data_IF_815041906107
#
_entry.id   IF_815041906107
#
_cell.length_a   1.000
_cell.length_b   1.000
_cell.length_c   1.000
_cell.angle_alpha   90.00
_cell.angle_beta   90.00
_cell.angle_gamma   90.00
#
_symmetry.space_group_name_H-M   'P 1'
#
loop_
_entity.id
_entity.type
_entity.pdbx_description
1 polymer ?
#
# COMPACT_ATOMS: atom_id res chain seq x y z
N UNK A 1 12.76 -27.10 -46.16
CA UNK A 1 12.63 -25.96 -45.18
C UNK A 1 11.43 -25.87 -44.15
N UNK A 2 11.62 -25.82 -42.98
CA UNK A 2 10.77 -25.94 -42.09
C UNK A 2 9.71 -24.88 -41.45
N UNK A 3 8.48 -24.38 -41.82
CA UNK A 3 7.52 -23.59 -41.41
C UNK A 3 7.88 -23.50 -39.89
N UNK A 4 8.56 -23.02 -39.12
CA UNK A 4 8.65 -22.17 -37.82
C UNK A 4 7.35 -21.19 -37.84
N UNK A 5 6.17 -21.73 -37.30
CA UNK A 5 5.12 -20.54 -37.26
C UNK A 5 5.88 -20.01 -35.87
N UNK A 6 5.39 -18.49 -36.19
CA UNK A 6 5.72 -17.23 -35.39
C UNK A 6 4.24 -17.33 -34.86
N UNK A 7 3.79 -17.90 -33.85
CA UNK A 7 3.27 -17.11 -32.73
C UNK A 7 3.67 -16.01 -31.63
N UNK A 8 3.05 -15.09 -32.00
CA UNK A 8 3.27 -13.69 -31.16
C UNK A 8 2.26 -13.86 -30.29
N UNK A 9 2.99 -14.17 -28.88
CA UNK A 9 2.68 -14.75 -27.35
C UNK A 9 2.48 -13.13 -27.08
N UNK A 10 1.70 -12.45 -27.17
CA UNK A 10 0.56 -11.25 -26.92
C UNK A 10 0.21 -11.51 -25.53
N UNK A 11 1.20 -11.25 -24.22
CA UNK A 11 0.68 -11.60 -23.40
C UNK A 11 0.26 -10.16 -22.85
N UNK A 12 -1.58 -10.36 -22.93
CA UNK A 12 -2.07 -8.90 -22.42
C UNK A 12 -1.61 -9.20 -20.94
N UNK A 13 -0.84 -7.85 -20.50
CA UNK A 13 -0.49 -7.82 -19.13
C UNK A 13 -1.93 -7.08 -18.92
N UNK A 14 -3.03 -7.03 -18.20
CA UNK A 14 -3.76 -6.77 -17.10
C UNK A 14 -3.02 -5.99 -16.38
N UNK A 15 -2.75 -4.98 -16.42
CA UNK A 15 -1.99 -4.35 -15.38
C UNK A 15 -3.76 -3.89 -14.37
N UNK A 16 -4.38 -4.82 -13.50
CA UNK A 16 -4.72 -4.09 -12.14
C UNK A 16 -4.18 -3.04 -11.80
N UNK A 17 -4.03 -1.84 -12.26
CA UNK A 17 -3.75 -0.27 -11.43
C UNK A 17 -4.64 -1.19 -10.21
N UNK A 18 -4.11 -1.54 -9.08
CA UNK A 18 -4.93 -1.57 -7.67
C UNK A 18 -5.27 0.07 -7.47
N UNK A 19 -6.43 0.29 -7.88
CA UNK A 19 -6.98 1.76 -7.35
C UNK A 19 -6.92 1.62 -5.95
N UNK A 20 -5.62 2.12 -5.76
CA UNK A 20 -5.75 2.95 -4.36
C UNK A 20 -5.95 3.99 -4.20
N UNK A 21 -7.40 4.85 -3.86
CA UNK A 21 -7.64 6.19 -3.34
C UNK A 21 -6.81 6.80 -2.72
N UNK A 22 -6.00 6.79 -3.21
CA UNK A 22 -4.74 8.10 -2.60
C UNK A 22 -6.15 9.60 -2.09
N UNK A 23 -7.00 9.60 -2.86
CA UNK A 23 -7.92 10.50 -3.51
C UNK A 23 -8.59 11.34 -2.49
N UNK A 24 -8.73 9.73 -1.30
CA UNK A 24 -9.49 10.51 0.08
C UNK A 24 -8.43 11.07 0.89
N UNK A 25 -7.32 10.02 1.06
CA UNK A 25 -6.08 10.15 2.35
C UNK A 25 -5.83 12.08 2.95
N UNK A 26 -6.10 12.07 3.87
CA UNK A 26 -5.30 13.46 4.18
C UNK A 26 -3.58 13.26 4.01
N UNK A 27 -3.37 14.61 4.16
CA UNK A 27 -1.94 15.03 4.21
C UNK A 27 -1.35 14.87 5.19
N UNK A 28 -1.83 14.69 6.40
CA UNK A 28 -1.55 13.87 7.87
C UNK A 28 -0.88 12.15 7.67
N UNK A 29 -2.30 11.83 7.13
CA UNK A 29 -2.61 10.34 7.28
C UNK A 29 -1.13 9.97 6.32
N UNK A 30 -1.13 10.72 4.86
CA UNK A 30 -0.28 10.16 3.94
C UNK A 30 1.43 10.45 4.76
N UNK A 31 1.67 11.52 5.16
CA UNK A 31 2.69 11.59 5.57
C UNK A 31 3.25 11.06 6.86
N UNK A 32 2.23 9.94 7.71
CA UNK A 32 2.46 9.02 8.78
C UNK A 32 3.03 8.03 8.07
N UNK A 33 1.48 7.21 7.11
CA UNK A 33 2.31 6.21 6.06
C UNK A 33 3.58 5.98 5.31
N UNK A 34 3.81 7.31 4.91
CA UNK A 34 5.15 7.38 4.18
C UNK A 34 6.57 7.24 5.41
N UNK A 35 6.54 7.86 6.19
CA UNK A 35 7.57 7.88 7.28
C UNK A 35 7.54 6.33 7.94
N UNK A 36 5.95 5.29 8.35
CA UNK A 36 6.19 4.34 8.38
C UNK A 36 6.94 3.88 6.80
N UNK A 37 6.81 3.86 6.17
CA UNK A 37 7.36 3.07 5.09
C UNK A 37 9.07 3.25 4.86
N UNK A 38 9.17 4.22 5.06
CA UNK A 38 10.86 4.88 5.00
C UNK A 38 11.88 4.04 6.08
N UNK A 39 10.93 4.00 7.26
CA UNK A 39 11.42 3.45 8.74
C UNK A 39 11.47 2.17 8.95
N UNK A 40 10.38 1.11 8.11
CA UNK A 40 9.99 -0.23 7.74
C UNK A 40 11.19 -0.41 6.79
N UNK A 41 11.64 0.08 5.84
CA UNK A 41 12.60 -0.37 4.65
C UNK A 41 11.59 -0.84 3.45
N UNK A 42 10.00 -0.49 3.41
CA UNK A 42 9.37 -0.56 2.14
C UNK A 42 9.40 0.23 1.28
N UNK A 43 9.31 -0.20 -0.08
CA UNK A 43 9.47 0.41 -1.14
C UNK A 43 8.71 1.85 -1.22
N UNK A 44 7.55 1.68 -1.04
CA UNK A 44 6.32 2.93 -0.15
C UNK A 44 5.48 2.47 1.09
N UNK A 45 4.30 3.31 0.85
CA UNK A 45 3.15 2.88 1.85
C UNK A 45 2.05 2.12 1.21
N UNK A 46 2.16 2.01 -0.15
CA UNK A 46 1.07 1.32 -1.21
C UNK A 46 2.32 -0.29 -1.36
N UNK A 47 3.32 -0.32 -0.81
CA UNK A 47 4.09 -1.72 -0.70
C UNK A 47 2.88 -2.95 0.62
N UNK A 48 1.93 -2.66 0.26
CA UNK A 48 1.04 -3.65 0.94
C UNK A 48 1.59 -5.37 1.55
N UNK A 49 2.30 -5.75 0.58
CA UNK A 49 3.45 -6.94 0.66
C UNK A 49 3.97 -6.56 2.01
N UNK A 50 5.12 -5.33 1.95
CA UNK A 50 5.90 -5.19 3.39
C UNK A 50 5.07 -4.61 4.23
N UNK A 51 4.26 -3.54 4.01
CA UNK A 51 3.33 -3.09 5.54
C UNK A 51 2.28 -3.39 5.85
N UNK A 52 1.88 -4.48 5.39
CA UNK A 52 1.11 -4.92 6.27
C UNK A 52 1.98 -6.22 6.81
N UNK A 53 2.70 -6.58 6.98
CA UNK A 53 4.26 -7.68 7.40
C UNK A 53 5.22 -6.92 8.71
N UNK A 54 5.00 -5.78 8.51
CA UNK A 54 5.83 -5.16 9.23
C UNK A 54 5.60 -4.48 10.44
N UNK A 55 6.12 -4.88 11.73
CA UNK A 55 5.94 -4.31 12.71
C UNK A 55 5.79 -2.59 12.62
N UNK A 56 7.46 -2.66 12.48
CA UNK A 56 7.95 -0.89 12.56
C UNK A 56 7.18 -0.34 11.76
N UNK A 57 6.60 -0.60 10.68
CA UNK A 57 5.71 -0.37 9.75
C UNK A 57 4.48 0.66 11.06
N UNK A 58 3.70 -0.26 11.33
CA UNK A 58 2.59 -0.14 12.14
C UNK A 58 2.88 0.70 13.36
N UNK A 59 4.33 0.12 13.81
CA UNK A 59 4.09 1.38 15.30
C UNK A 59 4.20 2.47 14.96
N UNK A 60 5.23 2.56 13.57
CA UNK A 60 5.81 3.87 13.32
C UNK A 60 4.63 4.48 12.64
N UNK A 61 3.50 4.39 12.07
CA UNK A 61 2.78 5.17 11.10
C UNK A 61 1.81 5.10 13.08
N UNK A 62 1.17 4.33 13.78
CA UNK A 62 0.40 4.52 15.00
C UNK A 62 0.67 5.14 15.79
N UNK A 63 2.11 5.65 15.79
CA UNK A 63 2.85 7.01 17.20
C UNK A 63 2.56 7.92 16.09
N UNK A 64 2.99 8.38 14.69
CA UNK A 64 3.14 9.11 14.03
C UNK A 64 1.62 9.78 14.58
N UNK A 65 0.33 9.09 13.82
CA UNK A 65 -0.86 9.62 13.88
C UNK A 65 -1.29 9.97 15.38
N UNK A 66 -0.97 9.55 16.27
CA UNK A 66 -1.73 9.52 17.37
C UNK A 66 -0.53 11.20 18.14
N UNK A 67 -0.01 11.18 17.54
CA UNK A 67 0.95 13.01 17.83
C UNK A 67 0.51 13.86 16.88
N UNK A 68 -0.03 13.60 15.37
CA UNK A 68 -0.19 14.45 14.27
C UNK A 68 -0.67 14.64 14.03
N UNK A 69 -2.11 14.16 13.70
CA UNK A 69 -3.41 13.54 13.31
C UNK A 69 -4.33 14.17 14.14
N UNK A 70 -5.77 14.21 13.35
CA UNK A 70 -6.75 14.14 14.12
C UNK A 70 -7.64 12.88 14.15
N UNK A 71 -8.58 12.45 14.98
CA UNK A 71 -9.26 11.58 15.28
C UNK A 71 -9.91 10.24 13.79
N UNK A 72 -10.23 11.28 12.88
CA UNK A 72 -10.49 10.86 11.72
C UNK A 72 -9.46 10.51 10.69
N UNK A 73 -8.38 10.30 10.53
CA UNK A 73 -7.60 10.10 10.35
C UNK A 73 -6.56 8.33 11.01
N UNK A 74 -7.09 8.77 12.47
CA UNK A 74 -6.35 7.13 12.72
C UNK A 74 -7.68 6.47 12.24
N UNK A 75 -8.95 6.64 12.11
CA UNK A 75 -10.17 5.58 12.28
C UNK A 75 -9.79 5.18 10.51
N UNK A 76 -10.01 6.41 9.58
CA UNK A 76 -9.09 6.34 8.37
C UNK A 76 -8.11 5.27 8.05
N UNK A 77 -7.33 5.27 8.73
CA UNK A 77 -5.41 4.43 9.04
C UNK A 77 -6.06 3.11 8.95
N UNK A 78 -6.96 2.81 10.60
CA UNK A 78 -7.41 1.67 10.94
C UNK A 78 -8.26 0.85 9.82
N UNK A 79 -9.24 1.98 9.09
CA UNK A 79 -10.49 0.74 8.02
C UNK A 79 -9.03 0.94 7.02
N UNK A 80 -8.51 1.80 6.68
CA UNK A 80 -7.34 1.39 5.45
C UNK A 80 -6.84 0.21 5.46
N UNK A 81 -6.01 -0.28 6.77
CA UNK A 81 -5.30 -1.31 7.23
C UNK A 81 -5.78 -2.25 7.10
N UNK A 82 -7.43 -2.33 7.45
CA UNK A 82 -8.86 -3.74 7.58
C UNK A 82 -8.61 -4.02 6.00
N UNK A 83 -9.28 -3.14 5.59
CA UNK A 83 -8.96 -3.49 4.09
C UNK A 83 -7.91 -4.19 3.20
N UNK A 84 -6.96 -3.00 3.35
CA UNK A 84 -5.65 -3.54 2.60
C UNK A 84 -4.68 -4.70 3.19
N UNK A 85 -5.03 -5.08 4.37
CA UNK A 85 -4.25 -6.29 5.01
C UNK A 85 -5.02 -7.28 5.51
N UNK A 86 -6.17 -6.90 5.69
CA UNK A 86 -7.15 -7.79 5.73
C UNK A 86 -8.10 -8.72 4.97
N UNK A 87 -7.33 -8.86 3.50
CA UNK A 87 -7.94 -8.93 2.63
C UNK A 87 -7.30 -10.22 1.98
N UNK A 88 -6.22 -10.98 2.37
CA UNK A 88 -5.33 -11.53 2.38
C UNK A 88 -5.25 -12.43 3.64
N UNK A 89 -6.77 -13.04 4.55
CA UNK A 89 -6.73 -13.92 5.77
C UNK A 89 -7.84 -15.08 5.29
#
# INVERSE_FOLDING_TARGET
>A
MKLSMLLPLTALLSFAAADFPDEDLSQCLIKCLSMGAGVAGCSSYVDTACTCHTEAFKDTVGTCLKKSCIQEDIDTAAQLHKRVCGADQ
#
